data_IF_031004774496
#
_entry.id   IF_031004774496
#
_cell.length_a   1.000
_cell.length_b   1.000
_cell.length_c   1.000
_cell.angle_alpha   90.00
_cell.angle_beta   90.00
_cell.angle_gamma   90.00
#
_symmetry.space_group_name_H-M   'P 1'
#
loop_
_entity.id
_entity.type
_entity.pdbx_description
1 polymer ?
#
# COMPACT_ATOMS: atom_id res chain seq x y z
N UNK A 1 -6.92 24.52 6.20
CA UNK A 1 -7.85 23.70 5.31
C UNK A 1 -6.65 22.81 4.92
N UNK A 2 -6.29 20.99 5.00
CA UNK A 2 -4.96 20.85 4.47
C UNK A 2 -5.59 20.12 3.16
N UNK A 3 -5.05 20.96 2.31
CA UNK A 3 -4.96 20.93 0.37
C UNK A 3 -4.85 19.18 0.30
N UNK A 4 -5.73 18.62 -0.52
CA UNK A 4 -5.40 17.48 -1.49
C UNK A 4 -3.87 17.61 -2.05
N UNK A 5 -3.51 16.94 -2.39
CA UNK A 5 -2.38 16.35 -3.06
C UNK A 5 -2.66 14.89 -3.33
N UNK A 6 -2.24 15.22 -4.71
CA UNK A 6 -2.44 13.34 -5.24
C UNK A 6 -1.00 13.01 -5.56
N UNK A 7 -0.80 11.85 -5.32
CA UNK A 7 0.46 11.26 -5.43
C UNK A 7 0.85 10.17 -6.42
N UNK A 8 1.81 10.60 -7.31
CA UNK A 8 2.06 10.09 -8.43
C UNK A 8 1.89 8.89 -8.42
N UNK A 9 2.57 8.15 -7.51
CA UNK A 9 2.76 6.51 -7.00
C UNK A 9 1.63 5.54 -7.18
N UNK A 10 0.37 6.41 -6.53
CA UNK A 10 -1.05 6.27 -6.61
C UNK A 10 -1.02 5.77 -8.13
N UNK A 11 -0.82 5.76 -8.95
CA UNK A 11 -1.46 5.61 -10.67
C UNK A 11 -0.44 4.28 -10.57
N UNK A 12 0.70 3.77 -10.22
CA UNK A 12 1.48 1.90 -10.19
C UNK A 12 0.51 1.43 -9.42
N UNK A 13 -0.96 1.76 -8.75
CA UNK A 13 -0.99 0.68 -8.29
C UNK A 13 -3.30 0.75 -8.71
N UNK A 14 -2.93 -1.02 -9.50
CA UNK A 14 -4.25 -0.92 -10.09
C UNK A 14 -5.75 -0.43 -9.63
N UNK A 15 -5.25 -0.87 -8.20
CA UNK A 15 -6.83 -0.35 -7.53
C UNK A 15 -6.77 1.39 -7.16
N UNK A 16 -5.72 1.95 -7.51
CA UNK A 16 -6.30 3.56 -7.83
C UNK A 16 -6.73 4.02 -8.43
N UNK A 17 -6.43 3.26 -10.04
CA UNK A 17 -7.32 3.61 -11.59
C UNK A 17 -8.56 2.98 -11.52
N UNK A 18 -8.57 1.94 -11.13
CA UNK A 18 -10.11 1.56 -10.51
C UNK A 18 -11.65 2.02 -9.53
N UNK A 19 -10.38 2.76 -8.92
CA UNK A 19 -11.69 3.24 -7.95
C UNK A 19 -11.66 4.41 -8.82
N UNK A 20 -10.94 5.36 -9.18
CA UNK A 20 -11.01 6.83 -9.59
C UNK A 20 -12.32 6.16 -11.04
N UNK A 21 -11.91 5.08 -11.74
CA UNK A 21 -12.99 4.61 -13.08
C UNK A 21 -14.23 4.26 -12.04
N UNK A 22 -14.98 3.60 -11.32
CA UNK A 22 -15.49 3.66 -10.57
C UNK A 22 -16.39 4.82 -10.13
N UNK A 23 -15.87 5.46 -9.30
CA UNK A 23 -16.56 6.74 -8.59
C UNK A 23 -16.96 7.57 -9.60
N UNK A 24 -16.10 8.01 -10.93
CA UNK A 24 -16.14 8.79 -11.92
C UNK A 24 -17.69 8.22 -12.96
N UNK A 25 -18.18 7.07 -12.74
CA UNK A 25 -19.21 6.40 -13.70
C UNK A 25 -20.19 6.84 -12.35
N UNK A 26 -20.04 6.51 -11.70
CA UNK A 26 -21.38 6.79 -10.58
C UNK A 26 -21.75 7.71 -9.79
N UNK A 27 -20.70 9.07 -10.04
CA UNK A 27 -21.23 10.40 -10.19
C UNK A 27 -22.33 10.77 -10.75
N UNK A 28 -23.03 11.26 -10.62
CA UNK A 28 -24.35 12.14 -11.07
C UNK A 28 -23.90 13.44 -10.74
N UNK A 29 -23.06 14.65 -11.72
CA UNK A 29 -22.84 15.90 -11.06
C UNK A 29 -21.88 16.73 -12.12
N UNK A 30 -22.19 17.79 -11.59
CA UNK A 30 -20.87 18.61 -12.13
C UNK A 30 -19.27 18.13 -12.24
N UNK A 31 -18.18 18.14 -12.95
CA UNK A 31 -17.24 18.20 -13.00
C UNK A 31 -16.60 18.56 -11.79
N UNK A 32 -16.49 19.50 -10.78
CA UNK A 32 -16.35 20.32 -9.63
C UNK A 32 -16.52 19.08 -8.66
N UNK A 33 -17.81 18.94 -8.58
CA UNK A 33 -18.53 18.02 -7.36
C UNK A 33 -17.63 16.46 -7.40
N UNK A 34 -17.60 15.65 -8.82
CA UNK A 34 -17.02 14.98 -9.18
C UNK A 34 -15.44 14.12 -8.42
N UNK A 35 -14.88 15.24 -8.96
CA UNK A 35 -13.24 16.61 -8.50
C UNK A 35 -13.21 15.86 -7.37
N UNK A 36 -14.30 16.70 -6.45
CA UNK A 36 -14.20 16.54 -5.06
C UNK A 36 -14.24 15.49 -4.40
N UNK A 37 -15.32 14.30 -5.32
CA UNK A 37 -15.39 13.20 -4.41
C UNK A 37 -14.67 12.33 -4.29
N UNK A 38 -13.56 11.94 -5.40
CA UNK A 38 -12.68 11.25 -5.98
C UNK A 38 -11.69 12.22 -5.15
N UNK A 39 -11.40 13.13 -4.34
CA UNK A 39 -10.17 13.59 -4.10
C UNK A 39 -10.61 13.05 -2.42
N UNK A 40 -11.99 12.94 -2.28
CA UNK A 40 -12.21 12.32 -0.43
C UNK A 40 -11.70 10.77 -0.74
N UNK A 41 -12.69 10.09 -1.34
CA UNK A 41 -12.48 8.70 -1.97
C UNK A 41 -10.72 8.38 -1.70
N UNK A 42 -9.84 9.39 -2.35
CA UNK A 42 -8.60 8.68 -2.78
C UNK A 42 -7.41 8.84 -1.55
N UNK A 43 -8.03 10.32 -0.72
CA UNK A 43 -7.72 10.51 0.58
C UNK A 43 -7.99 8.98 1.72
N UNK A 44 -9.22 9.03 1.89
CA UNK A 44 -9.30 7.46 2.39
C UNK A 44 -8.44 6.43 1.85
N UNK A 45 -8.85 6.26 1.22
CA UNK A 45 -8.43 4.87 0.08
C UNK A 45 -6.69 4.90 0.76
N UNK A 46 -5.64 6.02 0.35
CA UNK A 46 -4.42 6.30 0.65
C UNK A 46 -4.01 6.18 2.16
N UNK A 47 -5.07 6.05 3.04
CA UNK A 47 -4.91 6.57 4.42
C UNK A 47 -4.67 4.68 4.78
N UNK A 48 -5.64 4.11 4.60
CA UNK A 48 -6.20 2.72 4.65
C UNK A 48 -4.78 2.12 4.12
N UNK A 49 -4.15 2.36 2.71
CA UNK A 49 -3.32 1.31 2.02
C UNK A 49 -1.73 1.52 3.08
N UNK A 50 -1.89 3.01 3.65
CA UNK A 50 -0.58 3.32 4.46
C UNK A 50 -0.66 2.30 5.65
N UNK A 51 -2.14 1.83 6.33
CA UNK A 51 -2.02 1.10 7.49
C UNK A 51 -1.77 -0.35 7.05
N UNK A 52 -2.53 -0.51 5.96
CA UNK A 52 -2.31 -1.89 5.27
C UNK A 52 -0.60 -2.19 5.31
N UNK A 53 -0.25 -1.57 4.32
CA UNK A 53 1.20 -1.09 4.28
C UNK A 53 2.10 -1.58 5.70
N UNK A 54 1.79 -1.04 6.92
CA UNK A 54 2.99 -0.98 7.72
C UNK A 54 2.07 -2.28 8.46
N UNK A 55 1.01 -2.80 8.22
CA UNK A 55 0.50 -3.79 9.42
C UNK A 55 1.41 -5.03 8.24
N UNK A 56 1.16 -5.60 7.25
CA UNK A 56 2.11 -6.44 6.53
C UNK A 56 3.67 -6.24 6.81
N UNK A 57 4.42 -4.75 6.82
CA UNK A 57 5.88 -5.00 6.99
C UNK A 57 5.96 -5.28 8.16
N UNK A 58 5.41 -4.93 9.54
CA UNK A 58 5.31 -5.55 10.32
C UNK A 58 5.05 -7.32 10.89
N UNK A 59 4.09 -7.81 10.12
CA UNK A 59 4.18 -9.00 9.72
C UNK A 59 5.14 -9.95 9.04
N UNK A 60 6.06 -9.27 8.58
CA UNK A 60 6.98 -9.75 8.04
C UNK A 60 8.38 -9.60 8.58
N UNK A 61 8.22 -8.49 9.55
CA UNK A 61 9.60 -8.31 10.33
C UNK A 61 9.18 -9.73 11.32
N UNK A 62 8.07 -9.66 11.99
CA UNK A 62 7.80 -10.60 13.01
C UNK A 62 8.04 -11.89 12.22
N UNK A 63 7.63 -12.45 11.04
CA UNK A 63 8.02 -13.77 10.54
C UNK A 63 9.60 -14.00 10.25
N UNK A 64 10.41 -13.33 9.98
CA UNK A 64 11.93 -12.85 10.18
C UNK A 64 12.05 -13.38 11.60
N UNK A 65 11.73 -12.92 12.42
CA UNK A 65 12.32 -13.19 13.91
C UNK A 65 12.10 -14.28 14.54
N UNK A 66 10.99 -15.22 13.99
CA UNK A 66 10.37 -16.38 14.42
C UNK A 66 11.46 -17.28 13.60
N UNK A 67 11.98 -16.97 12.50
CA UNK A 67 12.79 -18.01 11.17
C UNK A 67 13.85 -18.05 12.02
N UNK A 68 14.37 -16.59 12.62
CA UNK A 68 15.43 -16.58 12.99
C UNK A 68 16.25 -17.20 14.43
N UNK A 69 14.82 -17.52 15.24
CA UNK A 69 14.71 -17.68 16.62
C UNK A 69 14.78 -19.46 16.29
N UNK A 70 14.14 -19.74 15.83
CA UNK A 70 13.80 -21.35 15.16
C UNK A 70 14.77 -22.04 14.82
N UNK A 71 15.22 -23.68 15.20
CA UNK A 71 16.28 -24.15 14.69
C UNK A 71 16.37 -24.30 13.55
N UNK A 72 17.86 -24.41 12.72
CA UNK A 72 17.78 -24.25 11.15
C UNK A 72 17.15 -25.46 10.85
N UNK A 73 16.30 -25.52 9.85
CA UNK A 73 16.08 -26.37 8.93
C UNK A 73 16.11 -26.15 7.44
N UNK A 74 15.83 -27.07 6.82
CA UNK A 74 16.33 -26.75 5.03
C UNK A 74 14.91 -25.95 5.13
N UNK A 75 13.38 -25.97 5.44
CA UNK A 75 12.27 -25.21 5.37
C UNK A 75 12.61 -24.19 5.68
N UNK A 76 13.15 -23.36 6.95
CA UNK A 76 12.87 -22.27 7.78
C UNK A 76 14.26 -21.41 6.84
N UNK A 77 15.36 -22.05 6.33
CA UNK A 77 16.38 -21.89 6.07
C UNK A 77 16.00 -21.19 4.36
N UNK A 78 15.12 -21.32 3.69
CA UNK A 78 14.89 -21.43 2.37
C UNK A 78 13.67 -19.97 2.14
N UNK A 79 12.72 -20.73 3.36
CA UNK A 79 11.84 -19.56 3.48
C UNK A 79 12.36 -18.14 4.22
N UNK A 80 13.44 -17.75 4.55
CA UNK A 80 13.87 -16.69 5.77
C UNK A 80 14.65 -15.61 4.52
N UNK A 81 15.22 -15.99 3.47
CA UNK A 81 15.22 -15.00 2.05
C UNK A 81 14.47 -14.51 1.60
N UNK A 82 13.10 -15.28 1.34
CA UNK A 82 12.32 -15.10 0.53
C UNK A 82 11.17 -13.77 1.53
N UNK A 83 11.38 -13.96 2.44
CA UNK A 83 10.52 -13.24 3.85
C UNK A 83 11.26 -11.66 3.42
N UNK A 84 12.41 -11.75 3.39
CA UNK A 84 13.40 -10.57 3.18
C UNK A 84 13.72 -10.12 1.97
N UNK A 85 13.54 -10.60 0.80
CA UNK A 85 13.27 -10.04 -0.36
C UNK A 85 12.07 -9.14 -0.27
N UNK A 86 10.69 -10.27 0.18
CA UNK A 86 9.59 -8.99 0.31
C UNK A 86 9.40 -7.57 0.67
N UNK A 87 10.30 -7.70 2.37
CA UNK A 87 10.03 -6.96 2.65
C UNK A 87 10.97 -5.57 2.00
N UNK A 88 12.24 -5.96 1.62
CA UNK A 88 12.95 -5.31 0.65
C UNK A 88 12.19 -4.12 -0.55
N UNK A 89 11.26 -5.12 -1.11
CA UNK A 89 10.01 -4.82 -2.49
C UNK A 89 9.36 -3.90 -1.81
N UNK A 90 9.32 -4.14 -0.67
CA UNK A 90 7.97 -2.87 0.50
C UNK A 90 9.21 -1.92 1.27
N UNK A 91 10.20 -1.82 1.44
CA UNK A 91 10.84 -0.69 1.49
C UNK A 91 11.33 -0.08 0.65
N UNK A 92 11.27 -0.23 -0.89
CA UNK A 92 11.90 -0.12 -1.48
C UNK A 92 10.77 0.68 -2.08
N UNK A 93 9.45 0.56 -2.37
CA UNK A 93 8.43 1.26 -1.95
C UNK A 93 7.79 2.54 -1.25
N UNK A 94 8.65 1.83 0.11
CA UNK A 94 8.17 3.06 0.93
C UNK A 94 9.60 4.33 1.34
N UNK A 95 10.62 3.97 0.58
CA UNK A 95 11.71 5.11 0.23
C UNK A 95 11.44 6.49 -1.07
N UNK A 96 10.17 5.84 -1.45
CA UNK A 96 9.43 6.98 -2.44
C UNK A 96 8.34 7.37 -1.85
N UNK A 97 7.87 7.12 -0.32
CA UNK A 97 7.36 7.98 0.43
C UNK A 97 8.01 9.07 1.54
N UNK A 98 9.29 9.59 0.89
CA UNK A 98 9.69 10.89 1.66
C UNK A 98 9.27 11.88 1.01
#
# INVERSE_FOLDING_TARGET
MSQFRFDTNWILEAECGKLIEATWSFEIGDLISKLSKISDILKTWSRSNKIEGRKTSNSLKQKIVELEDADPNDDNLTELPDVKIALNMKADKELFWE
#
